data_IF_480663084296
#
_entry.id   IF_480663084296
#
_cell.length_a   1.000
_cell.length_b   1.000
_cell.length_c   1.000
_cell.angle_alpha   90.00
_cell.angle_beta   90.00
_cell.angle_gamma   90.00
#
_symmetry.space_group_name_H-M   'P 1'
#
loop_
_entity.id
_entity.type
_entity.pdbx_description
1 polymer ?
#
# COMPACT_ATOMS: atom_id res chain seq x y z
N UNK A 1 25.64 46.34 -16.50
CA UNK A 1 25.29 45.21 -17.25
C UNK A 1 25.08 44.26 -15.74
N UNK A 2 25.59 44.17 -14.43
CA UNK A 2 25.39 43.07 -13.80
C UNK A 2 23.73 42.55 -13.02
N UNK A 3 22.56 43.79 -13.37
CA UNK A 3 21.88 43.53 -13.05
C UNK A 3 20.33 42.60 -13.09
N UNK A 4 20.71 42.27 -14.69
CA UNK A 4 19.88 41.58 -15.64
C UNK A 4 20.20 40.29 -15.21
N UNK A 5 21.43 40.07 -15.19
CA UNK A 5 21.84 38.69 -15.14
C UNK A 5 21.79 38.04 -13.57
N UNK A 6 21.73 38.89 -12.90
CA UNK A 6 21.72 38.34 -10.63
C UNK A 6 20.08 38.40 -10.99
N UNK A 7 19.03 39.25 -11.75
CA UNK A 7 17.80 38.91 -11.88
C UNK A 7 17.04 38.00 -12.48
N UNK A 8 17.81 37.04 -13.61
CA UNK A 8 17.45 36.25 -14.27
C UNK A 8 18.01 34.79 -13.70
N UNK A 9 19.13 34.83 -12.82
CA UNK A 9 19.39 33.72 -11.85
C UNK A 9 18.75 33.60 -10.76
N UNK A 10 18.31 34.93 -10.46
CA UNK A 10 17.20 34.51 -9.11
C UNK A 10 15.69 34.08 -9.47
N UNK A 11 15.32 34.64 -10.58
CA UNK A 11 14.14 33.94 -10.74
C UNK A 11 14.55 32.64 -11.90
N UNK A 12 15.10 32.37 -12.08
CA UNK A 12 15.59 30.97 -12.65
C UNK A 12 15.46 29.92 -11.26
N UNK A 13 15.91 30.39 -10.19
CA UNK A 13 16.08 29.71 -9.09
C UNK A 13 14.85 29.31 -8.13
N UNK A 14 14.47 30.56 -8.31
CA UNK A 14 12.37 30.36 -7.56
C UNK A 14 11.89 29.47 -8.38
N UNK A 15 11.94 28.96 -9.71
CA UNK A 15 10.85 28.37 -10.58
C UNK A 15 11.72 26.91 -10.37
N UNK A 16 12.62 26.71 -10.09
CA UNK A 16 13.70 25.45 -10.02
C UNK A 16 13.05 25.05 -8.59
N UNK A 17 13.11 25.27 -7.47
CA UNK A 17 12.36 25.24 -6.02
C UNK A 17 10.87 25.36 -6.37
N UNK A 18 10.06 26.03 -6.94
CA UNK A 18 8.69 25.51 -7.03
C UNK A 18 8.18 24.22 -7.95
N UNK A 19 8.95 24.49 -8.67
CA UNK A 19 8.46 22.93 -9.56
C UNK A 19 9.56 21.58 -8.33
N UNK A 20 10.32 21.67 -8.04
CA UNK A 20 10.07 20.52 -6.67
C UNK A 20 9.39 20.27 -5.63
N UNK A 21 8.56 21.82 -5.21
CA UNK A 21 7.74 21.69 -4.13
C UNK A 21 6.02 20.85 -5.21
N UNK A 22 6.47 21.20 -5.82
CA UNK A 22 5.48 20.71 -6.92
C UNK A 22 5.53 19.25 -6.86
N UNK A 23 6.43 18.86 -6.83
CA UNK A 23 6.56 17.37 -7.41
C UNK A 23 6.78 16.75 -5.87
N UNK A 24 7.25 17.47 -4.75
CA UNK A 24 7.02 17.10 -3.53
C UNK A 24 5.36 16.57 -2.68
N UNK A 25 4.80 17.32 -3.52
CA UNK A 25 3.34 17.24 -3.18
C UNK A 25 2.66 16.40 -3.89
N UNK A 26 2.56 16.50 -5.32
CA UNK A 26 2.31 15.31 -6.48
C UNK A 26 2.44 13.98 -5.71
N UNK A 27 3.94 13.60 -5.23
CA UNK A 27 4.57 12.37 -4.80
C UNK A 27 3.70 12.04 -3.54
N UNK A 28 3.65 13.03 -2.59
CA UNK A 28 2.43 12.69 -1.18
C UNK A 28 1.41 12.52 -1.79
N UNK A 29 0.74 12.89 -2.89
CA UNK A 29 -0.50 12.51 -2.86
C UNK A 29 -1.06 11.56 -3.50
N UNK A 30 0.38 10.80 -4.60
CA UNK A 30 0.01 9.55 -4.94
C UNK A 30 0.71 8.12 -4.17
N UNK A 31 1.51 8.99 -3.22
CA UNK A 31 1.68 7.95 -1.91
C UNK A 31 0.19 7.86 -0.84
N UNK A 32 -0.62 9.27 -0.40
CA UNK A 32 -1.70 8.60 -0.18
C UNK A 32 -2.95 7.96 -1.20
N UNK A 33 -2.83 7.87 -2.73
CA UNK A 33 -3.48 6.89 -3.23
C UNK A 33 -2.94 5.55 -3.04
N UNK A 34 -1.95 5.39 -3.07
CA UNK A 34 -1.35 4.05 -2.52
C UNK A 34 -1.93 3.30 -1.32
N UNK A 35 -1.75 4.04 -0.04
CA UNK A 35 -1.84 3.76 1.39
C UNK A 35 -3.38 3.29 1.13
N UNK A 36 -4.51 4.30 0.59
CA UNK A 36 -5.86 4.09 0.02
C UNK A 36 -5.82 2.92 -0.55
N UNK A 37 -5.33 2.74 -1.57
CA UNK A 37 -6.24 1.40 -2.08
C UNK A 37 -5.12 -0.07 -1.64
N UNK A 38 -4.68 0.09 -0.66
CA UNK A 38 -3.60 -1.13 0.24
C UNK A 38 -4.69 -0.70 1.72
N UNK A 39 -5.51 -0.09 1.76
CA UNK A 39 -6.57 -0.21 2.85
C UNK A 39 -7.87 -0.70 2.34
N UNK A 40 -8.31 -0.54 1.22
CA UNK A 40 -9.10 -1.58 0.46
C UNK A 40 -8.66 -2.56 0.24
N UNK A 41 -7.88 -2.67 -0.35
CA UNK A 41 -7.25 -4.38 -0.54
C UNK A 41 -7.52 -5.04 0.76
N UNK A 42 -7.17 -4.90 1.88
CA UNK A 42 -7.43 -5.53 3.17
C UNK A 42 -8.37 -5.57 3.39
N UNK A 43 -9.50 -4.48 2.95
CA UNK A 43 -10.86 -4.32 3.75
C UNK A 43 -11.69 -5.51 2.56
N UNK A 44 -11.11 -5.62 1.52
CA UNK A 44 -11.63 -6.53 0.38
C UNK A 44 -11.11 -8.10 1.32
N UNK A 45 -10.09 -8.49 1.20
CA UNK A 45 -9.33 -9.65 1.68
C UNK A 45 -10.17 -10.32 3.21
N UNK A 46 -10.44 -8.99 3.89
CA UNK A 46 -11.28 -9.43 5.32
C UNK A 46 -12.54 -9.67 4.97
N UNK A 47 -13.26 -9.37 4.01
CA UNK A 47 -14.85 -9.53 3.22
C UNK A 47 -14.46 -10.77 2.89
N UNK A 48 -13.64 -11.29 1.90
CA UNK A 48 -14.06 -12.34 1.55
C UNK A 48 -12.98 -13.68 2.55
N UNK A 49 -12.56 -13.14 3.34
CA UNK A 49 -12.07 -14.30 4.37
C UNK A 49 -13.87 -14.84 5.58
N UNK A 50 -14.32 -13.44 5.47
CA UNK A 50 -15.99 -13.73 6.21
C UNK A 50 -16.47 -14.42 5.45
N UNK A 51 -17.04 -14.62 3.95
CA UNK A 51 -17.37 -14.97 3.50
C UNK A 51 -17.21 -16.92 3.59
N UNK A 52 -15.96 -16.63 3.12
CA UNK A 52 -15.22 -18.06 3.60
C UNK A 52 -15.42 -19.05 4.83
N UNK A 53 -15.75 -17.98 6.13
CA UNK A 53 -15.66 -18.47 7.25
C UNK A 53 -17.61 -18.77 7.01
N UNK A 54 -18.42 -18.13 6.45
CA UNK A 54 -19.61 -18.23 6.65
C UNK A 54 -20.13 -20.05 5.35
N UNK A 55 -19.14 -19.85 4.49
CA UNK A 55 -19.23 -21.07 4.02
C UNK A 55 -18.81 -22.37 4.25
N UNK A 56 -17.65 -22.45 5.37
CA UNK A 56 -17.46 -23.47 5.81
C UNK A 56 -18.61 -23.49 6.91
N UNK A 57 -19.24 -22.42 7.88
CA UNK A 57 -20.29 -22.91 8.79
C UNK A 57 -21.61 -23.91 8.04
N UNK A 58 -21.76 -22.91 7.09
CA UNK A 58 -23.01 -23.52 6.04
C UNK A 58 -23.17 -25.00 5.36
N UNK A 59 -21.50 -25.32 5.23
CA UNK A 59 -21.29 -26.60 4.77
C UNK A 59 -21.18 -27.29 5.93
N UNK A 60 -20.67 -27.20 7.56
CA UNK A 60 -21.09 -28.17 8.70
C UNK A 60 -22.44 -28.46 9.05
N UNK A 61 -22.99 -26.91 8.40
CA UNK A 61 -24.58 -26.98 8.93
C UNK A 61 -25.57 -28.38 7.87
N UNK A 62 -24.69 -28.19 6.92
CA UNK A 62 -25.86 -29.42 6.41
C UNK A 62 -24.38 -30.82 6.06
N UNK A 63 -23.29 -31.02 6.74
CA UNK A 63 -22.69 -32.18 6.95
C UNK A 63 -23.93 -32.72 8.39
N UNK A 64 -24.25 -31.62 9.69
CA UNK A 64 -24.95 -32.27 10.63
C UNK A 64 -26.45 -33.06 9.99
N UNK A 65 -27.17 -31.92 8.99
CA UNK A 65 -28.74 -32.20 8.69
C UNK A 65 -28.38 -33.80 8.05
N UNK A 66 -27.46 -33.66 7.76
CA UNK A 66 -27.27 -34.92 6.78
C UNK A 66 -26.80 -35.83 7.35
N UNK A 67 -26.30 -35.93 8.62
CA UNK A 67 -25.77 -37.21 9.54
C UNK A 67 -26.83 -37.00 10.44
N UNK A 68 -28.09 -36.25 10.85
CA UNK A 68 -29.25 -36.25 11.28
C UNK A 68 -30.22 -37.44 11.05
N UNK A 69 -30.22 -36.48 9.26
CA UNK A 69 -30.91 -37.46 8.56
C UNK A 69 -30.74 -38.92 8.29
N UNK A 70 -29.70 -39.78 8.26
CA UNK A 70 -29.18 -40.91 7.61
C UNK A 70 -29.11 -41.57 8.94
N UNK A 71 -29.44 -41.34 10.23
CA UNK A 71 -29.98 -42.00 11.89
C UNK A 71 -29.19 -42.56 12.13
N UNK A 72 -27.86 -42.18 11.67
CA UNK A 72 -26.53 -42.36 11.95
C UNK A 72 -26.16 -41.69 13.63
N UNK A 73 -27.09 -41.07 14.08
CA UNK A 73 -27.03 -40.08 15.45
C UNK A 73 -25.61 -38.75 15.23
N UNK A 74 -26.48 -37.81 14.89
CA UNK A 74 -25.84 -36.68 15.20
C UNK A 74 -25.16 -36.11 16.41
N UNK A 75 -24.61 -37.60 17.06
CA UNK A 75 -23.89 -37.49 18.84
C UNK A 75 -22.83 -38.04 18.71
N UNK A 76 -21.79 -38.05 19.57
CA UNK A 76 -20.77 -39.00 20.18
C UNK A 76 -21.32 -40.23 19.78
N UNK A 77 -21.62 -40.91 19.27
CA UNK A 77 -22.42 -42.74 18.68
C UNK A 77 -21.54 -42.64 17.13
N UNK A 78 -21.32 -41.16 16.21
CA UNK A 78 -20.76 -41.35 14.98
C UNK A 78 -19.41 -39.91 14.95
N UNK A 79 -18.47 -40.56 15.80
CA UNK A 79 -16.83 -40.52 15.43
C UNK A 79 -16.14 -39.69 14.44
N UNK A 80 -16.41 -40.63 13.31
CA UNK A 80 -16.06 -40.21 11.98
C UNK A 80 -16.69 -38.70 11.49
N UNK A 81 -18.39 -38.27 12.32
CA UNK A 81 -18.62 -37.12 11.63
C UNK A 81 -18.53 -36.04 12.45
N UNK A 82 -17.96 -36.14 13.42
CA UNK A 82 -17.58 -34.54 14.21
C UNK A 82 -16.07 -34.79 13.69
N UNK A 83 -15.07 -36.08 13.46
CA UNK A 83 -13.94 -35.57 12.83
C UNK A 83 -14.01 -34.70 11.54
N UNK A 84 -14.90 -35.11 10.55
CA UNK A 84 -15.24 -34.69 9.02
C UNK A 84 -15.29 -33.22 9.59
N UNK A 85 -16.62 -32.80 10.16
CA UNK A 85 -17.48 -31.64 10.41
C UNK A 85 -15.61 -30.77 11.02
N UNK A 86 -14.97 -31.16 12.08
CA UNK A 86 -13.95 -30.38 12.81
C UNK A 86 -12.76 -30.03 11.54
N UNK A 87 -12.74 -31.14 11.00
CA UNK A 87 -11.74 -30.74 9.43
C UNK A 87 -12.37 -29.84 8.56
N UNK A 88 -13.61 -29.61 7.84
CA UNK A 88 -13.92 -28.68 7.37
C UNK A 88 -13.94 -27.43 8.13
N UNK A 89 -14.18 -27.51 9.73
CA UNK A 89 -13.84 -25.79 9.77
C UNK A 89 -12.86 -25.42 10.49
N UNK A 90 -11.58 -26.42 10.23
CA UNK A 90 -10.14 -26.11 10.01
C UNK A 90 -9.96 -25.43 9.17
N UNK A 91 -10.63 -26.33 7.90
CA UNK A 91 -9.79 -25.67 6.62
C UNK A 91 -10.58 -24.37 6.27
N UNK A 92 -11.79 -24.16 6.58
CA UNK A 92 -12.47 -23.31 6.52
C UNK A 92 -11.83 -21.86 6.90
N UNK A 93 -11.23 -21.91 8.58
CA UNK A 93 -10.56 -21.15 9.14
C UNK A 93 -9.49 -20.80 8.21
N UNK A 94 -8.60 -21.94 8.39
CA UNK A 94 -6.97 -21.30 7.47
C UNK A 94 -7.17 -21.03 5.98
N UNK A 95 -8.37 -21.25 5.65
CA UNK A 95 -8.19 -20.36 4.47
C UNK A 95 -8.59 -19.09 4.27
N UNK A 96 -9.42 -18.64 5.08
CA UNK A 96 -10.01 -17.67 6.11
C UNK A 96 -8.17 -17.26 6.31
N UNK A 97 -7.48 -17.08 6.81
CA UNK A 97 -6.45 -17.17 8.00
C UNK A 97 -5.28 -16.19 6.11
N UNK A 98 -5.60 -17.57 5.28
CA UNK A 98 -4.62 -17.25 4.30
C UNK A 98 -5.14 -16.54 3.41
N UNK A 99 -6.38 -16.12 2.98
CA UNK A 99 -6.78 -14.37 2.21
C UNK A 99 -6.36 -13.41 2.96
N UNK A 100 -6.21 -13.47 4.31
CA UNK A 100 -6.29 -12.25 5.34
C UNK A 100 -4.83 -11.59 5.03
N UNK A 101 -3.79 -13.12 4.93
CA UNK A 101 -2.82 -12.85 5.54
C UNK A 101 -2.34 -12.31 3.88
N UNK A 102 -2.44 -13.24 2.81
CA UNK A 102 -2.12 -12.30 1.40
C UNK A 102 -2.81 -11.04 1.13
N UNK A 103 -4.11 -10.55 1.96
CA UNK A 103 -4.64 -9.07 1.48
C UNK A 103 -3.44 -8.18 3.06
N UNK A 104 -2.69 -8.47 3.98
CA UNK A 104 -2.23 -7.66 4.66
C UNK A 104 -0.84 -7.55 4.08
N UNK A 105 0.10 -8.85 3.10
CA UNK A 105 1.04 -8.68 2.24
C UNK A 105 0.81 -7.92 1.03
N UNK A 106 -0.45 -7.60 0.53
CA UNK A 106 -0.46 -6.60 -0.48
C UNK A 106 -0.77 -5.51 -0.01
N UNK A 107 -0.97 -4.95 1.30
CA UNK A 107 -1.04 -4.18 1.74
C UNK A 107 0.65 -3.24 1.97
N UNK A 108 1.03 -4.45 3.28
CA UNK A 108 2.42 -4.05 3.43
C UNK A 108 3.38 -3.83 2.01
N UNK A 109 2.99 -4.43 1.09
CA UNK A 109 3.56 -3.86 -0.18
C UNK A 109 3.23 -2.18 -1.02
N UNK A 110 2.02 -1.89 -0.68
CA UNK A 110 1.72 -0.64 -1.28
C UNK A 110 1.91 0.49 -0.48
N UNK A 111 1.79 -0.31 1.00
CA UNK A 111 2.44 0.85 1.99
C UNK A 111 4.16 0.90 1.99
N UNK A 112 4.39 0.05 1.44
CA UNK A 112 5.92 0.31 1.33
C UNK A 112 6.65 1.29 0.12
N UNK A 113 5.41 1.14 -1.09
CA UNK A 113 5.51 1.90 -2.10
C UNK A 113 4.79 3.11 -1.72
N UNK A 114 4.01 3.58 -1.59
CA UNK A 114 3.63 4.83 -0.45
C UNK A 114 4.87 5.44 -0.01
N UNK A 115 5.39 5.08 1.19
CA UNK A 115 6.44 5.51 1.30
C UNK A 115 8.04 5.45 0.94
N UNK A 116 8.52 4.62 -0.35
CA UNK A 116 9.48 4.79 -1.16
C UNK A 116 9.00 6.58 -2.02
N UNK A 117 7.51 6.23 -2.40
CA UNK A 117 7.81 7.69 -3.24
C UNK A 117 7.05 8.98 -2.39
N UNK A 118 6.91 8.84 -1.15
CA UNK A 118 7.22 9.93 -0.13
C UNK A 118 8.98 11.18 -0.11
N UNK A 119 9.64 9.21 0.10
CA UNK A 119 10.99 9.60 -0.13
C UNK A 119 11.42 10.34 -1.07
N UNK A 120 11.18 9.75 -2.17
CA UNK A 120 11.40 10.35 -4.08
C UNK A 120 11.14 11.81 -3.75
N UNK A 121 9.76 12.25 -3.15
CA UNK A 121 9.59 13.48 -3.54
C UNK A 121 10.29 14.31 -3.26
N UNK A 122 10.39 13.98 -1.53
CA UNK A 122 11.46 14.66 -0.45
C UNK A 122 12.82 14.77 -0.77
N UNK A 123 13.84 13.46 -1.61
CA UNK A 123 14.88 13.72 -2.18
C UNK A 123 14.69 14.72 -3.69
N UNK A 124 13.60 14.99 -4.53
CA UNK A 124 13.53 15.49 -5.65
C UNK A 124 13.55 17.26 -5.15
N UNK A 125 12.60 17.41 -3.72
CA UNK A 125 12.70 18.90 -3.42
C UNK A 125 14.14 19.19 -3.17
N UNK A 126 14.69 18.32 -2.27
CA UNK A 126 16.05 18.80 -1.61
C UNK A 126 17.26 18.67 -2.92
N UNK A 127 17.28 18.26 -3.73
CA UNK A 127 17.63 18.07 -5.08
C UNK A 127 17.49 19.24 -5.84
N UNK A 128 16.37 20.10 -6.22
CA UNK A 128 15.85 21.32 -7.03
C UNK A 128 16.28 22.29 -6.12
N UNK A 129 16.37 22.51 -4.75
CA UNK A 129 16.84 23.48 -3.90
C UNK A 129 18.42 23.20 -3.96
N UNK A 130 18.86 22.25 -4.18
CA UNK A 130 20.51 22.08 -4.25
C UNK A 130 21.04 22.51 -5.53
N UNK A 131 20.24 22.48 -6.47
CA UNK A 131 20.30 22.77 -8.04
C UNK A 131 20.34 24.14 -8.09
N UNK A 132 19.27 24.55 -7.49
CA UNK A 132 19.09 26.40 -7.85
C UNK A 132 19.86 26.91 -6.93
N UNK A 133 20.42 26.91 -5.70
CA UNK A 133 21.37 27.27 -5.38
C UNK A 133 23.32 27.13 -5.67
N UNK A 134 23.41 26.67 -6.37
CA UNK A 134 24.57 25.37 -6.88
C UNK A 134 24.88 26.04 -8.38
N UNK A 135 23.71 26.21 -9.41
CA UNK A 135 23.54 26.93 -10.25
C UNK A 135 23.54 28.44 -10.30
N UNK A 136 23.04 29.18 -8.88
CA UNK A 136 23.74 30.30 -9.00
C UNK A 136 25.00 30.55 -8.83
N UNK A 137 25.65 29.60 -8.27
CA UNK A 137 27.58 29.57 -7.84
C UNK A 137 28.02 29.67 -9.28
N UNK A 138 27.69 29.04 -9.83
CA UNK A 138 28.15 28.31 -11.36
C UNK A 138 28.32 29.58 -12.71
N UNK A 139 27.06 29.94 -12.42
CA UNK A 139 26.79 31.14 -13.25
C UNK A 139 27.61 32.89 -12.60
N UNK A 140 27.71 32.39 -11.63
CA UNK A 140 28.47 33.54 -10.85
C UNK A 140 30.33 33.41 -11.04
N UNK A 141 30.17 32.65 -11.44
CA UNK A 141 31.70 32.49 -11.73
C UNK A 141 32.33 32.13 -12.84
N UNK A 142 31.82 31.76 -13.61
CA UNK A 142 31.82 31.90 -14.98
C UNK A 142 31.92 33.54 -15.44
N UNK A 143 31.12 34.35 -15.02
CA UNK A 143 30.89 35.45 -15.26
C UNK A 143 32.11 36.75 -14.73
N UNK A 144 33.10 36.06 -13.85
CA UNK A 144 34.34 36.41 -13.39
C UNK A 144 35.52 35.96 -14.24
N UNK A 145 35.63 35.07 -14.89
CA UNK A 145 36.53 34.40 -15.12
C UNK A 145 37.13 34.91 -16.44
N UNK A 146 36.40 35.56 -16.97
CA UNK A 146 36.94 36.54 -18.57
C UNK A 146 36.58 37.98 -18.36
N UNK A 147 38.14 38.82 -17.47
CA UNK A 147 37.92 39.77 -17.34
C UNK A 147 39.56 39.73 -17.14
#
# INVERSE_FOLDING_TARGET
MASLATIATVVSAAGTIAGGIAANAAAQDEARQLEAKGKEEFAASQREAEIKRQEGRLIMSRQQALAAASGAGAGDDAPTILKLMSGTARESEFNAQVEMFGGKSRKSGLFNAASNRRREGAATLLGSVTKAVGGGIRGLNTSGAFG
#
